data_IF_383547755309
#
_entry.id   IF_383547755309
#
_cell.length_a   1.000
_cell.length_b   1.000
_cell.length_c   1.000
_cell.angle_alpha   90.00
_cell.angle_beta   90.00
_cell.angle_gamma   90.00
#
_symmetry.space_group_name_H-M   'P 1'
#
loop_
_entity.id
_entity.type
_entity.pdbx_description
1 polymer ?
#
# COMPACT_ATOMS: atom_id res chain seq x y z
N UNK A 1 -17.06 -2.02 12.65
CA UNK A 1 -16.06 -2.07 11.57
C UNK A 1 -17.37 -1.43 10.22
N UNK A 2 -18.51 -0.65 9.81
CA UNK A 2 -18.91 -0.04 9.69
C UNK A 2 -18.89 1.19 9.77
N UNK A 3 -18.82 1.51 10.92
CA UNK A 3 -18.40 3.10 11.47
C UNK A 3 -16.80 3.70 11.20
N UNK A 4 -15.79 2.98 10.94
CA UNK A 4 -14.81 3.46 10.53
C UNK A 4 -14.57 3.56 9.10
N UNK A 5 -15.23 2.99 8.43
CA UNK A 5 -15.39 3.24 6.71
C UNK A 5 -16.60 3.98 6.43
N UNK A 6 -17.54 4.28 7.31
CA UNK A 6 -18.51 5.52 7.27
C UNK A 6 -17.71 7.15 7.95
N UNK A 7 -16.75 6.80 8.38
CA UNK A 7 -15.98 7.96 9.19
C UNK A 7 -14.85 8.75 8.11
N UNK A 8 -14.45 7.50 7.17
CA UNK A 8 -13.88 8.62 5.37
C UNK A 8 -14.77 8.70 4.86
N UNK A 9 -14.51 10.15 4.60
CA UNK A 9 -15.32 11.02 3.80
C UNK A 9 -14.93 10.28 2.08
N UNK A 10 -15.81 10.31 1.52
CA UNK A 10 -15.66 9.77 -0.25
C UNK A 10 -14.49 11.08 -1.13
N UNK A 11 -14.57 12.06 -0.26
CA UNK A 11 -13.44 13.24 -0.80
C UNK A 11 -12.23 12.97 -0.68
N UNK A 12 -11.71 12.32 0.05
CA UNK A 12 -10.72 11.42 0.72
C UNK A 12 -9.86 10.06 -0.07
N UNK A 13 -10.87 9.76 -0.88
CA UNK A 13 -10.83 8.22 -1.15
C UNK A 13 -10.43 8.72 -2.50
N UNK A 14 -11.13 9.07 -3.55
CA UNK A 14 -11.40 9.75 -5.12
C UNK A 14 -10.10 9.90 -5.30
N UNK A 15 -9.21 10.72 -5.03
CA UNK A 15 -7.87 11.29 -5.20
C UNK A 15 -6.53 10.04 -5.00
N UNK A 16 -6.54 9.09 -3.73
CA UNK A 16 -6.31 8.23 -3.45
C UNK A 16 -5.95 7.13 -4.53
N UNK A 17 -7.84 6.74 -4.49
CA UNK A 17 -8.08 5.70 -5.58
C UNK A 17 -7.53 6.00 -7.28
N UNK A 18 -7.53 7.07 -7.84
CA UNK A 18 -7.52 7.65 -9.12
C UNK A 18 -5.65 7.64 -9.07
N UNK A 19 -4.90 7.82 -8.40
CA UNK A 19 -3.71 7.06 -8.15
C UNK A 19 -3.34 5.84 -8.30
N UNK A 20 -3.83 4.99 -7.45
CA UNK A 20 -3.56 3.72 -7.41
C UNK A 20 -3.99 3.29 -8.87
N UNK A 21 -5.11 3.65 -9.42
CA UNK A 21 -5.40 2.88 -10.95
C UNK A 21 -4.49 3.37 -11.46
N UNK A 22 -4.15 4.73 -12.19
CA UNK A 22 -2.90 5.23 -12.97
C UNK A 22 -2.35 4.49 -12.35
N UNK A 23 -1.41 4.12 -11.49
CA UNK A 23 0.16 3.52 -10.77
C UNK A 23 -0.17 2.16 -11.74
N UNK A 24 -1.71 1.23 -11.09
CA UNK A 24 -1.95 -0.12 -12.22
C UNK A 24 -2.00 -0.17 -13.45
N UNK A 25 -2.10 0.83 -14.23
CA UNK A 25 -2.77 0.86 -15.50
C UNK A 25 -1.98 1.07 -16.69
N UNK A 26 -0.98 1.93 -15.85
CA UNK A 26 0.90 2.21 -16.27
C UNK A 26 1.57 1.09 -16.02
N UNK A 27 1.49 0.13 -15.12
CA UNK A 27 2.06 -0.71 -15.16
C UNK A 27 3.34 -0.67 -14.09
N UNK A 28 3.01 1.26 -13.34
CA UNK A 28 3.57 1.49 -12.06
C UNK A 28 3.62 0.34 -10.71
N UNK A 29 4.77 0.77 -10.01
CA UNK A 29 5.34 0.22 -8.57
C UNK A 29 4.75 1.36 -7.55
N UNK A 30 3.75 0.44 -6.59
CA UNK A 30 3.89 1.42 -5.22
C UNK A 30 4.74 0.86 -4.10
N UNK A 31 5.01 1.91 -3.12
CA UNK A 31 5.92 1.30 -2.07
C UNK A 31 5.29 2.15 -1.37
N UNK A 32 5.35 0.94 0.13
CA UNK A 32 4.30 1.60 1.58
C UNK A 32 5.55 0.86 2.50
N UNK A 33 5.80 2.06 3.76
CA UNK A 33 6.53 1.90 4.30
C UNK A 33 5.61 2.46 6.05
N UNK A 34 6.01 1.58 6.49
CA UNK A 34 5.74 1.43 8.27
C UNK A 34 6.94 1.34 9.31
N UNK A 35 6.42 2.10 9.95
CA UNK A 35 7.34 2.13 11.32
C UNK A 35 7.13 1.55 12.28
N UNK A 36 8.10 0.89 13.29
CA UNK A 36 7.47 0.10 14.38
C UNK A 36 6.20 -0.54 14.31
N UNK A 37 5.21 -0.59 15.42
CA UNK A 37 3.88 -0.71 15.85
C UNK A 37 3.05 -1.15 14.35
N UNK A 38 3.53 0.02 12.78
CA UNK A 38 2.43 0.12 11.79
C UNK A 38 3.52 -0.51 10.71
N UNK A 39 4.28 -1.72 10.92
CA UNK A 39 4.96 -2.22 9.53
C UNK A 39 4.33 -3.16 9.66
N UNK A 40 3.19 -4.18 10.35
CA UNK A 40 2.93 -4.97 10.18
C UNK A 40 1.39 -4.67 9.64
N UNK A 41 1.24 -3.33 9.50
CA UNK A 41 -0.02 -2.70 9.04
C UNK A 41 0.44 -2.32 7.47
N UNK A 42 1.38 -2.03 6.59
CA UNK A 42 2.35 -2.04 5.75
C UNK A 42 2.35 -3.26 4.69
N UNK A 43 2.55 -4.06 6.04
CA UNK A 43 2.74 -5.53 4.97
C UNK A 43 1.62 -5.95 4.48
N UNK A 44 0.44 -5.57 5.49
CA UNK A 44 -0.63 -6.30 5.24
C UNK A 44 -1.60 -5.33 3.76
N UNK A 45 -1.14 -3.99 3.68
CA UNK A 45 -1.69 -2.93 2.64
C UNK A 45 -0.93 -3.53 1.37
N UNK A 46 0.36 -3.77 1.45
CA UNK A 46 1.13 -3.83 0.32
C UNK A 46 0.65 -5.52 -0.07
N UNK A 47 0.00 -6.26 0.80
CA UNK A 47 -0.10 -7.62 0.14
C UNK A 47 -1.89 -7.48 -0.75
N UNK A 48 -2.86 -6.61 0.03
CA UNK A 48 -3.92 -6.41 -0.62
C UNK A 48 -4.07 -5.57 -1.57
N UNK A 49 -3.30 -4.69 -1.73
CA UNK A 49 -3.39 -4.09 -3.21
C UNK A 49 -2.15 -4.83 -4.42
N UNK A 50 -0.97 -5.73 -3.96
CA UNK A 50 -0.95 -6.82 -5.16
C UNK A 50 -2.78 -7.73 -5.46
N UNK A 51 -3.17 -8.34 -4.75
CA UNK A 51 -3.98 -9.44 -4.87
C UNK A 51 -5.20 -8.14 -5.77
N UNK A 52 -5.10 -6.66 -5.34
CA UNK A 52 -5.80 -5.53 -6.64
C UNK A 52 -5.24 -5.96 -7.95
N UNK A 53 -4.12 -6.59 -7.92
CA UNK A 53 -3.74 -6.09 -9.56
C UNK A 53 -2.61 -5.09 -9.31
N UNK A 54 -2.54 -4.39 -8.72
CA UNK A 54 -0.88 -3.19 -8.40
C UNK A 54 0.18 -3.87 -7.78
N UNK A 55 1.18 -3.58 -8.20
CA UNK A 55 2.79 -3.69 -8.29
C UNK A 55 3.06 -2.84 -6.55
N UNK A 56 2.78 -3.67 -5.45
CA UNK A 56 2.76 -3.25 -4.04
C UNK A 56 4.51 -4.13 -4.00
N UNK A 57 4.95 -3.03 -2.92
CA UNK A 57 6.05 -4.00 -2.44
C UNK A 57 6.06 -2.79 -1.04
N UNK A 58 5.98 -4.03 0.03
CA UNK A 58 6.38 -2.81 1.55
C UNK A 58 8.07 -3.12 1.69
N UNK A 59 8.47 -1.62 2.14
CA UNK A 59 10.19 -1.51 2.38
C UNK A 59 10.38 -2.26 3.54
N UNK A 60 9.33 -2.46 4.45
CA UNK A 60 9.66 -2.89 6.10
C UNK A 60 10.09 -4.36 5.55
N UNK A 61 9.47 -5.10 5.11
CA UNK A 61 9.87 -6.31 4.98
C UNK A 61 10.51 -6.55 3.96
N UNK A 62 10.92 -5.94 2.81
CA UNK A 62 11.68 -5.82 1.81
C UNK A 62 13.22 -5.12 2.77
N UNK A 63 13.16 -4.61 3.89
CA UNK A 63 14.83 -4.00 4.34
C UNK A 63 15.39 -5.39 4.42
N UNK A 64 15.16 -6.37 4.85
CA UNK A 64 15.55 -7.78 5.22
C UNK A 64 16.11 -8.07 3.60
N UNK A 65 15.87 -7.75 2.56
CA UNK A 65 15.55 -8.17 0.88
C UNK A 65 16.79 -7.08 0.49
N UNK A 66 16.77 -5.79 0.49
CA UNK A 66 17.48 -4.93 0.22
C UNK A 66 19.29 -4.56 1.03
N UNK A 67 18.98 -4.83 2.21
CA UNK A 67 20.43 -4.87 2.72
C UNK A 67 21.10 -6.59 2.68
N UNK A 68 20.26 -7.16 2.09
CA UNK A 68 21.09 -8.78 1.89
C UNK A 68 21.36 -8.71 0.40
N UNK A 69 21.57 -7.67 -0.65
CA UNK A 69 22.04 -7.40 -1.46
C UNK A 69 23.28 -5.96 -1.84
N UNK A 70 23.86 -5.75 -0.23
CA UNK A 70 24.82 -5.45 0.12
C UNK A 70 25.91 -5.99 0.15
#
# INVERSE_FOLDING_TARGET
MKDILDSISDAHLEPLLSVLRERRDSGGQVYIAGNGGSAANASHAATHLRECGIKAICLNDSASHVTAIG
#
